data_IF_640997335261
#
_entry.id   IF_640997335261
#
_cell.length_a   1.000
_cell.length_b   1.000
_cell.length_c   1.000
_cell.angle_alpha   90.00
_cell.angle_beta   90.00
_cell.angle_gamma   90.00
#
_symmetry.space_group_name_H-M   'P 1'
#
loop_
_entity.id
_entity.type
_entity.pdbx_description
1 polymer ?
#
# COMPACT_ATOMS: atom_id res chain seq x y z
N UNK A 1 -2.53 -23.00 -46.28
CA UNK A 1 -3.36 -21.81 -45.58
C UNK A 1 -4.78 -21.88 -44.46
N UNK A 2 -4.92 -22.99 -44.19
CA UNK A 2 -5.82 -23.31 -43.20
C UNK A 2 -5.12 -23.23 -41.58
N UNK A 3 -3.88 -23.44 -41.69
CA UNK A 3 -2.91 -23.02 -40.14
C UNK A 3 -2.73 -21.84 -39.60
N UNK A 4 -2.31 -21.20 -40.67
CA UNK A 4 -2.53 -19.23 -40.33
C UNK A 4 -3.40 -18.91 -39.74
N UNK A 5 -4.76 -19.01 -40.26
CA UNK A 5 -6.39 -18.53 -40.12
C UNK A 5 -6.18 -18.71 -38.42
N UNK A 6 -5.91 -20.01 -37.82
CA UNK A 6 -5.95 -20.14 -36.49
C UNK A 6 -5.04 -19.53 -35.75
N UNK A 7 -3.75 -19.23 -36.15
CA UNK A 7 -3.08 -18.90 -35.68
C UNK A 7 -3.34 -17.21 -35.19
N UNK A 8 -3.95 -16.36 -36.13
CA UNK A 8 -4.33 -15.13 -36.34
C UNK A 8 -5.68 -14.88 -34.91
N UNK A 9 -6.47 -15.86 -35.26
CA UNK A 9 -7.71 -15.71 -34.23
C UNK A 9 -7.32 -15.90 -32.96
N UNK A 10 -6.19 -16.59 -32.84
CA UNK A 10 -6.43 -17.15 -31.16
C UNK A 10 -5.23 -15.93 -30.68
N UNK A 11 -4.24 -15.06 -31.61
CA UNK A 11 -3.55 -13.62 -31.18
C UNK A 11 -4.88 -12.78 -31.14
N UNK A 12 -5.98 -12.87 -32.12
CA UNK A 12 -6.30 -11.41 -31.86
C UNK A 12 -7.25 -11.67 -30.46
N UNK A 13 -7.92 -12.87 -29.56
CA UNK A 13 -8.85 -12.74 -28.55
C UNK A 13 -7.62 -12.66 -27.28
N UNK A 14 -6.10 -13.20 -27.46
CA UNK A 14 -5.45 -12.62 -26.63
C UNK A 14 -5.26 -10.55 -26.78
N UNK A 15 -5.24 -10.32 -27.65
CA UNK A 15 -5.01 -8.73 -27.57
C UNK A 15 -6.28 -8.30 -26.71
N UNK A 16 -7.60 -8.78 -26.94
CA UNK A 16 -8.70 -8.01 -26.16
C UNK A 16 -8.65 -8.36 -24.75
N UNK A 17 -8.01 -8.98 -24.49
CA UNK A 17 -7.85 -9.31 -22.84
C UNK A 17 -6.56 -8.78 -22.16
N UNK A 18 -5.85 -8.00 -23.46
CA UNK A 18 -4.83 -7.05 -22.94
C UNK A 18 -5.09 -5.54 -22.14
N UNK A 19 -6.23 -5.34 -21.75
CA UNK A 19 -6.86 -4.26 -20.76
C UNK A 19 -5.49 -4.43 -20.08
N UNK A 20 -4.49 -3.77 -19.84
CA UNK A 20 -3.97 -3.38 -18.35
C UNK A 20 -4.84 -2.43 -17.56
N UNK A 21 -5.62 -3.36 -16.31
CA UNK A 21 -6.30 -2.28 -15.48
C UNK A 21 -5.39 -1.35 -15.40
N UNK A 22 -5.98 -0.11 -15.28
CA UNK A 22 -5.10 1.43 -14.91
C UNK A 22 -5.12 0.91 -13.50
N UNK A 23 -3.70 0.88 -13.04
CA UNK A 23 -3.11 1.28 -11.75
C UNK A 23 -3.69 2.63 -10.99
N UNK A 24 -4.47 2.54 -10.34
CA UNK A 24 -4.52 3.77 -9.15
C UNK A 24 -3.25 4.01 -8.69
N UNK A 25 -2.05 4.44 -9.44
CA UNK A 25 -0.62 4.37 -8.40
C UNK A 25 -1.17 5.45 -6.86
N UNK A 26 -1.52 6.68 -7.21
CA UNK A 26 -1.81 7.22 -6.01
C UNK A 26 -2.54 7.15 -4.81
N UNK A 27 -3.61 6.23 -4.93
CA UNK A 27 -4.18 4.80 -4.20
C UNK A 27 -3.56 3.89 -3.82
N UNK A 28 -2.46 3.14 -4.01
CA UNK A 28 -1.24 2.38 -4.23
C UNK A 28 -0.51 2.97 -3.22
N UNK A 29 0.11 4.14 -3.38
CA UNK A 29 1.17 4.79 -3.16
C UNK A 29 0.47 5.14 -1.08
N UNK A 30 -0.83 5.67 -1.67
CA UNK A 30 -1.41 6.10 -0.28
C UNK A 30 -1.31 4.61 0.91
N UNK A 31 -1.70 3.41 -0.03
CA UNK A 31 -1.65 2.34 1.05
C UNK A 31 -0.54 1.51 1.19
N UNK A 32 0.25 1.79 0.97
CA UNK A 32 1.66 1.38 1.08
C UNK A 32 2.20 2.57 2.22
N UNK A 33 2.41 3.67 2.01
CA UNK A 33 2.22 4.74 3.62
C UNK A 33 1.64 4.58 4.63
N UNK A 34 0.53 4.04 4.00
CA UNK A 34 -0.69 4.05 5.62
C UNK A 34 0.19 2.30 6.05
N UNK A 35 0.42 1.52 5.76
CA UNK A 35 1.11 0.22 5.82
C UNK A 35 2.25 0.26 6.36
N UNK A 36 3.08 1.00 5.54
CA UNK A 36 4.86 1.22 6.44
C UNK A 36 4.30 2.05 7.44
N UNK A 37 3.70 3.62 7.42
CA UNK A 37 3.66 3.84 8.58
C UNK A 37 2.97 3.68 9.76
N UNK A 38 2.70 2.73 9.83
CA UNK A 38 1.10 2.15 10.72
C UNK A 38 2.00 0.92 11.47
N UNK A 39 2.84 0.18 10.94
CA UNK A 39 3.98 -0.72 11.27
C UNK A 39 5.03 0.03 12.55
N UNK A 40 5.24 0.81 11.72
CA UNK A 40 6.46 1.72 12.22
C UNK A 40 5.45 2.03 13.80
N UNK A 41 4.38 2.97 13.63
CA UNK A 41 4.50 3.07 14.97
C UNK A 41 3.82 2.35 15.96
N UNK A 42 3.11 1.01 15.67
CA UNK A 42 2.89 -0.42 16.62
C UNK A 42 4.60 -0.46 16.55
N UNK A 43 5.42 -0.32 16.24
CA UNK A 43 6.84 -0.59 16.54
C UNK A 43 7.44 -0.42 18.10
N UNK A 44 7.00 0.99 17.69
CA UNK A 44 7.62 2.06 19.06
C UNK A 44 6.47 1.71 19.65
N UNK A 45 5.54 1.32 20.22
CA UNK A 45 4.64 1.22 21.22
C UNK A 45 5.28 -0.16 22.66
N UNK A 46 5.32 0.68 23.83
CA UNK A 46 6.17 -0.15 24.61
C UNK A 46 5.06 -1.17 25.26
N UNK A 47 3.75 -1.60 24.82
CA UNK A 47 3.21 -2.55 25.42
C UNK A 47 2.64 -3.16 24.10
N UNK A 48 2.27 -4.28 23.93
CA UNK A 48 1.95 -4.63 22.57
C UNK A 48 0.37 -5.47 23.17
N UNK A 49 -0.46 -4.73 23.70
CA UNK A 49 -1.76 -4.45 24.25
C UNK A 49 -2.50 -4.28 22.81
N UNK A 50 -3.82 -3.56 22.92
CA UNK A 50 -5.30 -3.86 22.14
C UNK A 50 -4.37 -2.64 20.88
N UNK A 51 -4.23 -1.58 20.96
CA UNK A 51 -3.30 -0.23 20.49
C UNK A 51 -2.51 -0.96 19.29
N UNK A 52 -1.41 -1.97 19.78
CA UNK A 52 -0.37 -2.51 19.01
C UNK A 52 -1.35 -3.38 17.74
N UNK A 53 -2.30 -4.50 18.52
CA UNK A 53 -3.25 -5.27 17.33
C UNK A 53 -3.94 -4.60 16.74
N UNK A 54 -4.59 -3.29 16.52
CA UNK A 54 -5.29 -2.13 15.99
C UNK A 54 -4.53 -1.67 14.97
N UNK A 55 -3.18 -1.45 15.27
CA UNK A 55 -2.17 -0.60 14.64
C UNK A 55 -1.43 -2.00 13.45
N UNK A 56 -1.59 -3.24 13.87
CA UNK A 56 -1.27 -4.30 13.04
C UNK A 56 -2.26 -4.95 12.10
N UNK A 57 -3.38 -4.57 12.64
CA UNK A 57 -4.93 -5.17 11.85
C UNK A 57 -4.45 -4.08 10.71
N UNK A 58 -4.77 -2.91 10.93
CA UNK A 58 -4.97 -1.78 9.93
C UNK A 58 -3.53 -1.72 9.08
N UNK A 59 -2.44 -1.91 9.46
CA UNK A 59 -1.37 -1.95 8.89
C UNK A 59 -1.35 -3.05 7.39
N UNK A 60 -2.07 -4.29 7.99
CA UNK A 60 -1.81 -5.70 7.10
C UNK A 60 -2.92 -4.97 6.22
N UNK A 61 -4.01 -4.42 6.49
CA UNK A 61 -5.37 -4.44 5.77
C UNK A 61 -4.88 -3.33 4.60
N UNK A 62 -4.12 -2.49 4.67
CA UNK A 62 -3.35 -1.36 3.76
C UNK A 62 -2.39 -1.81 2.97
N UNK A 63 -1.44 -2.78 3.22
CA UNK A 63 -0.86 -4.41 3.12
C UNK A 63 -1.55 -4.85 1.27
N UNK A 64 -2.35 -5.36 2.29
CA UNK A 64 -3.32 -6.21 1.11
C UNK A 64 -4.08 -5.36 0.09
N UNK A 65 -4.38 -4.17 0.48
CA UNK A 65 -5.06 -3.41 -0.85
C UNK A 65 -4.01 -2.78 -2.07
N UNK A 66 -2.77 -2.45 -1.40
CA UNK A 66 -1.47 -1.97 -2.12
C UNK A 66 -1.04 -3.24 -2.34
N UNK A 67 -1.09 -4.93 -2.27
CA UNK A 67 -0.48 -5.98 -3.18
C UNK A 67 -1.70 -6.09 -3.81
N UNK A 68 -2.85 -6.00 -3.65
CA UNK A 68 -3.95 -6.31 -5.27
C UNK A 68 -3.59 -5.36 -6.18
N UNK A 69 -3.16 -3.83 -6.28
CA UNK A 69 -2.76 -2.89 -6.71
C UNK A 69 -1.26 -2.90 -7.81
N UNK A 70 -0.87 -4.19 -7.06
CA UNK A 70 0.72 -4.52 -7.71
C UNK A 70 1.59 -3.90 -7.02
N UNK A 71 1.45 -3.22 -5.50
CA UNK A 71 2.61 -3.31 -4.88
C UNK A 71 3.69 -4.63 -4.59
N UNK A 72 4.58 -4.07 -4.25
CA UNK A 72 5.81 -5.13 -4.18
C UNK A 72 6.78 -5.24 -2.46
N UNK A 73 7.29 -5.73 -2.14
CA UNK A 73 7.74 -5.66 -0.35
C UNK A 73 8.65 -5.01 -0.79
N UNK A 74 9.42 -4.36 -2.02
CA UNK A 74 10.16 -3.63 -2.00
C UNK A 74 10.18 -2.43 -2.17
N UNK A 75 9.05 -1.82 -2.43
CA UNK A 75 8.56 -0.61 -2.10
C UNK A 75 7.55 -0.21 -1.01
N UNK A 76 7.28 -1.14 -0.13
CA UNK A 76 7.27 -0.99 1.30
C UNK A 76 8.70 -0.93 2.05
N UNK A 77 9.21 -1.83 1.69
CA UNK A 77 11.12 -1.15 2.18
C UNK A 77 11.49 -0.20 1.95
N UNK A 78 11.27 0.54 0.68
CA UNK A 78 11.85 1.55 0.40
C UNK A 78 10.94 2.87 1.41
N UNK A 79 9.79 2.96 1.46
CA UNK A 79 8.86 4.04 2.50
C UNK A 79 8.96 3.56 4.08
N UNK A 80 9.17 2.16 4.39
CA UNK A 80 9.74 2.09 5.69
C UNK A 80 11.11 2.58 5.95
N UNK A 81 11.96 2.66 5.23
CA UNK A 81 13.35 3.46 5.37
C UNK A 81 13.33 4.64 5.29
N UNK A 82 12.60 5.09 4.49
CA UNK A 82 12.80 6.69 4.53
C UNK A 82 11.61 7.13 5.36
N UNK A 83 10.98 6.49 6.26
CA UNK A 83 9.89 6.79 7.42
C UNK A 83 10.97 6.61 8.74
N UNK A 84 11.60 5.63 8.81
CA UNK A 84 13.35 6.02 9.82
C UNK A 84 13.73 6.52 9.77
N UNK A 85 14.37 7.08 8.46
CA UNK A 85 15.25 8.05 8.39
C UNK A 85 14.41 9.41 8.43
N UNK A 86 13.34 9.94 8.10
CA UNK A 86 12.49 11.13 8.61
C UNK A 86 12.74 11.22 10.00
N UNK A 87 11.94 10.04 10.79
CA UNK A 87 12.06 9.94 12.23
C UNK A 87 13.12 10.51 12.60
N UNK A 88 14.53 9.66 12.32
CA UNK A 88 15.45 10.03 13.40
C UNK A 88 16.06 11.27 12.71
N UNK A 89 16.08 12.18 11.72
CA UNK A 89 16.79 12.91 11.31
C UNK A 89 15.47 14.10 11.02
N UNK A 90 14.21 14.21 10.91
CA UNK A 90 13.50 15.23 10.82
C UNK A 90 12.13 15.48 11.90
N UNK A 91 12.19 15.79 13.51
CA UNK A 91 11.24 15.49 14.06
C UNK A 91 9.36 16.53 13.16
N UNK A 92 10.22 17.78 13.17
CA UNK A 92 9.43 18.40 12.75
C UNK A 92 8.49 17.90 11.29
N UNK A 93 9.37 16.88 9.87
CA UNK A 93 8.62 16.22 8.77
C UNK A 93 8.13 15.21 9.73
N UNK A 94 8.56 14.28 10.25
CA UNK A 94 7.94 13.02 11.15
C UNK A 94 6.44 13.31 11.76
N UNK A 95 6.33 14.35 12.68
CA UNK A 95 5.50 14.84 13.01
C UNK A 95 4.10 15.26 12.14
N UNK A 96 4.58 15.83 10.80
CA UNK A 96 3.43 15.87 9.55
C UNK A 96 2.83 14.78 9.31
N UNK A 97 4.10 13.85 8.50
CA UNK A 97 3.65 12.70 8.56
C UNK A 97 2.56 11.66 9.57
N UNK A 98 2.75 11.89 10.48
CA UNK A 98 2.19 11.39 11.41
C UNK A 98 0.62 11.72 11.41
N UNK A 99 0.54 13.31 11.28
CA UNK A 99 -0.72 14.00 11.76
C UNK A 99 -1.61 13.60 10.50
N UNK A 100 -0.64 13.43 9.71
CA UNK A 100 -1.06 13.39 7.99
C UNK A 100 -1.79 11.39 7.68
N UNK A 101 -0.75 10.42 8.48
CA UNK A 101 -1.41 9.30 8.40
C UNK A 101 -2.69 9.08 10.02
N UNK A 102 -2.83 9.76 10.80
CA UNK A 102 -4.56 9.99 11.44
C UNK A 102 -5.08 10.15 9.87
N UNK A 103 -5.26 10.79 9.68
CA UNK A 103 -6.39 11.89 8.58
C UNK A 103 -6.95 10.77 7.76
N UNK A 104 -5.98 9.84 7.05
CA UNK A 104 -5.75 9.27 5.92
C UNK A 104 -5.68 7.82 6.00
N UNK A 105 -4.92 6.83 7.06
CA UNK A 105 -5.26 5.55 7.39
C UNK A 105 -5.76 4.79 8.15
N UNK A 106 -6.48 5.56 9.30
CA UNK A 106 -7.52 5.25 9.52
C UNK A 106 -9.23 4.82 9.22
N UNK A 107 -9.75 4.02 8.96
CA UNK A 107 -10.88 4.08 8.72
C UNK A 107 -11.41 5.19 9.05
N UNK A 108 -12.40 5.91 8.37
CA UNK A 108 -13.38 7.19 8.95
C UNK A 108 -13.90 7.15 10.22
N UNK A 109 -14.02 7.57 11.64
CA UNK A 109 -14.44 6.83 12.56
C UNK A 109 -16.09 8.13 12.44
N UNK A 110 -16.51 8.06 11.00
CA UNK A 110 -17.78 8.98 10.68
C UNK A 110 -18.92 7.91 10.77
N UNK A 111 -19.57 7.13 12.21
CA UNK A 111 -20.10 6.53 12.79
C UNK A 111 -20.26 6.23 14.07
N UNK A 112 -21.05 7.03 14.98
CA UNK A 112 -21.51 6.77 16.35
C UNK A 112 -20.76 8.53 16.83
#
# INVERSE_FOLDING_TARGET
MKKTLLVSVFLSLFSLNGWAQEVDYDKRNLHIFCASHLAILGDLLIEKGDDYKALVFLSDKHGDEARKMGATDEHFSDVASYLKTVRNNNKGKWDRLTSRSRDVCFPSSRTG
#
